data_IF_384422519742
#
_entry.id   IF_384422519742
#
_cell.length_a   1.000
_cell.length_b   1.000
_cell.length_c   1.000
_cell.angle_alpha   90.00
_cell.angle_beta   90.00
_cell.angle_gamma   90.00
#
_symmetry.space_group_name_H-M   'P 1'
#
loop_
_entity.id
_entity.type
_entity.pdbx_description
1 polymer ?
#
# COMPACT_ATOMS: atom_id res chain seq x y z
N UNK A 1 -1.05 -9.87 -12.58
CA UNK A 1 -1.12 -8.24 -11.64
C UNK A 1 -0.52 -8.21 -10.49
N UNK A 2 0.06 -7.41 -9.91
CA UNK A 2 0.87 -7.31 -8.81
C UNK A 2 -0.47 -6.05 -7.98
N UNK A 3 -0.56 -6.69 -6.53
CA UNK A 3 -1.40 -5.96 -5.63
C UNK A 3 -0.42 -5.65 -4.21
N UNK A 4 -0.09 -4.32 -3.85
CA UNK A 4 0.38 -4.32 -2.65
C UNK A 4 -0.63 -3.47 -1.63
N UNK A 5 -0.51 -4.31 -0.29
CA UNK A 5 -1.10 -3.63 0.69
C UNK A 5 -0.84 -4.16 2.01
N UNK A 6 -0.30 -3.72 2.52
CA UNK A 6 0.35 -4.39 4.17
C UNK A 6 -0.41 -4.53 5.14
N UNK A 7 -1.79 -3.57 4.98
CA UNK A 7 -2.19 -3.05 6.47
C UNK A 7 -3.84 -3.91 6.18
N UNK A 8 -4.22 -4.77 5.29
CA UNK A 8 -5.16 -5.82 5.62
C UNK A 8 -5.72 -6.85 5.89
N UNK A 9 -6.34 -7.48 6.03
CA UNK A 9 -6.62 -8.83 6.74
C UNK A 9 -6.45 -9.58 4.91
N UNK A 10 -5.42 -10.53 5.25
CA UNK A 10 -5.60 -11.85 4.63
C UNK A 10 -6.07 -12.99 4.83
N UNK A 11 -6.57 -13.96 3.32
CA UNK A 11 -7.62 -15.26 3.61
C UNK A 11 -6.95 -15.97 4.96
N UNK A 12 -5.33 -16.01 4.86
CA UNK A 12 -4.83 -16.93 5.89
C UNK A 12 -4.68 -16.77 7.48
N UNK A 13 -5.57 -15.47 7.15
CA UNK A 13 -5.51 -14.88 9.00
C UNK A 13 -6.77 -15.59 9.66
N UNK A 14 -7.71 -16.13 9.17
CA UNK A 14 -8.69 -16.81 9.70
C UNK A 14 -9.76 -17.15 8.98
N UNK A 15 -10.42 -17.90 9.41
CA UNK A 15 -12.17 -18.58 8.48
C UNK A 15 -13.12 -16.91 8.50
N UNK A 16 -13.06 -16.57 9.72
CA UNK A 16 -13.84 -15.23 9.36
C UNK A 16 -13.48 -13.74 9.32
N UNK A 17 -12.40 -13.71 8.49
CA UNK A 17 -11.55 -12.33 8.27
C UNK A 17 -11.90 -11.65 7.37
N UNK A 18 -12.87 -10.51 7.38
CA UNK A 18 -13.96 -9.75 6.82
C UNK A 18 -12.48 -9.34 5.56
N UNK A 19 -12.66 -9.70 3.84
CA UNK A 19 -12.36 -9.29 3.23
C UNK A 19 -12.80 -7.75 2.73
N UNK A 20 -11.14 -6.62 3.30
CA UNK A 20 -11.21 -5.61 2.68
C UNK A 20 -10.97 -4.77 1.26
N UNK A 21 -10.84 -3.80 0.92
CA UNK A 21 -10.63 -3.62 -0.52
C UNK A 21 -9.55 -3.81 -1.35
N UNK A 22 -8.46 -4.00 -0.90
CA UNK A 22 -7.59 -5.05 -1.88
C UNK A 22 -7.79 -6.11 -2.23
N UNK A 23 -8.63 -6.97 -0.92
CA UNK A 23 -9.03 -8.47 -1.16
C UNK A 23 -10.02 -8.48 -1.85
N UNK A 24 -10.96 -7.85 -1.84
CA UNK A 24 -11.93 -7.91 -2.66
C UNK A 24 -11.92 -7.58 -4.51
N UNK A 25 -10.74 -6.46 -4.48
CA UNK A 25 -10.15 -6.37 -5.84
C UNK A 25 -9.40 -7.60 -6.11
N UNK A 26 -8.42 -8.04 -4.96
CA UNK A 26 -7.84 -9.48 -5.66
C UNK A 26 -8.90 -10.60 -5.95
N UNK A 27 -9.71 -10.80 -5.21
CA UNK A 27 -10.94 -11.71 -5.48
C UNK A 27 -11.49 -11.43 -6.74
N UNK A 28 -11.79 -10.71 -7.14
CA UNK A 28 -12.60 -9.96 -8.59
C UNK A 28 -11.42 -10.27 -9.74
N UNK A 29 -10.68 -10.00 -9.48
CA UNK A 29 -9.58 -10.00 -10.54
C UNK A 29 -9.13 -11.62 -10.75
N UNK A 30 -8.89 -12.59 -9.33
CA UNK A 30 -8.77 -13.89 -9.74
C UNK A 30 -9.79 -14.32 -10.36
N UNK A 31 -11.63 -14.47 -9.70
CA UNK A 31 -12.69 -14.57 -10.53
C UNK A 31 -12.83 -14.31 -12.43
N UNK A 32 -11.88 -13.13 -12.75
CA UNK A 32 -12.01 -12.38 -13.90
C UNK A 32 -10.84 -13.58 -15.06
N UNK A 33 -9.98 -14.78 -14.09
CA UNK A 33 -8.84 -15.36 -14.59
C UNK A 33 -7.43 -14.46 -14.92
N UNK A 34 -7.30 -13.54 -13.56
CA UNK A 34 -6.38 -12.90 -13.79
C UNK A 34 -5.33 -13.35 -12.87
N UNK A 35 -3.74 -13.61 -13.28
CA UNK A 35 -2.94 -14.22 -12.15
C UNK A 35 -2.97 -13.23 -11.32
N UNK A 36 -2.86 -13.12 -9.96
CA UNK A 36 -2.53 -12.05 -9.04
C UNK A 36 -1.28 -12.62 -8.01
N UNK A 37 -0.74 -12.14 -7.56
CA UNK A 37 0.61 -11.52 -6.62
C UNK A 37 0.32 -10.56 -5.26
N UNK A 38 -0.31 -11.25 -4.36
CA UNK A 38 -0.64 -10.05 -3.43
C UNK A 38 0.47 -9.94 -2.77
N UNK A 39 0.59 -8.87 -2.36
CA UNK A 39 2.27 -8.59 -1.67
C UNK A 39 1.62 -7.64 0.00
N UNK A 40 2.13 -8.33 0.65
CA UNK A 40 1.42 -7.60 2.04
C UNK A 40 2.77 -8.23 3.22
N UNK A 41 2.10 -7.44 4.14
CA UNK A 41 3.34 -7.55 5.68
C UNK A 41 3.60 -9.02 6.53
N UNK A 42 4.33 -9.70 7.05
CA UNK A 42 4.54 -10.79 7.87
C UNK A 42 3.86 -10.24 9.33
N UNK A 43 3.66 -9.32 9.63
CA UNK A 43 3.00 -8.33 10.61
C UNK A 43 1.26 -8.33 10.57
N UNK A 44 0.72 -9.03 11.00
CA UNK A 44 -0.70 -8.38 11.25
C UNK A 44 -0.97 -7.47 12.04
N UNK A 45 -1.56 -6.48 11.44
CA UNK A 45 -1.41 -4.80 12.11
C UNK A 45 -2.53 -5.19 13.36
N UNK A 46 -3.82 -5.64 12.85
CA UNK A 46 -4.83 -5.71 13.45
C UNK A 46 -4.70 -6.04 15.18
N UNK A 47 -3.84 -7.49 14.92
CA UNK A 47 -3.71 -8.17 16.12
C UNK A 47 -2.31 -7.86 16.59
N UNK A 48 -1.36 -7.10 16.03
CA UNK A 48 -0.24 -6.90 16.95
C UNK A 48 0.73 -8.17 16.72
N UNK A 49 0.18 -9.05 15.68
CA UNK A 49 0.77 -9.97 15.87
C UNK A 49 1.76 -10.53 14.62
N UNK A 50 2.63 -11.35 14.64
CA UNK A 50 3.38 -11.84 13.04
C UNK A 50 2.67 -13.09 12.99
N UNK A 51 2.04 -13.59 11.89
CA UNK A 51 1.43 -14.35 10.90
C UNK A 51 2.49 -15.66 10.91
N UNK A 52 2.03 -16.78 11.74
CA UNK A 52 2.35 -18.03 11.90
C UNK A 52 2.29 -18.78 10.77
N UNK A 53 3.76 -18.31 9.95
CA UNK A 53 3.49 -18.97 8.09
C UNK A 53 5.01 -19.70 8.43
N UNK A 54 5.03 -20.61 7.60
CA UNK A 54 6.46 -21.53 7.50
C UNK A 54 7.07 -21.10 6.25
N UNK A 55 6.76 -19.97 5.14
CA UNK A 55 6.63 -19.92 4.51
C UNK A 55 6.52 -18.41 3.90
N UNK A 56 7.58 -17.38 3.58
CA UNK A 56 6.69 -15.76 3.22
C UNK A 56 6.03 -15.85 1.25
N UNK A 57 6.05 -17.00 0.62
CA UNK A 57 5.41 -17.11 -0.11
C UNK A 57 4.34 -18.10 0.04
N UNK A 58 2.74 -17.79 -0.23
CA UNK A 58 1.98 -18.68 0.19
C UNK A 58 0.82 -18.91 -1.06
N UNK A 59 1.04 -19.65 -1.76
CA UNK A 59 -0.13 -20.42 -3.35
C UNK A 59 -1.06 -20.59 -2.60
N UNK A 60 -2.45 -19.19 -2.81
CA UNK A 60 -4.11 -19.24 -2.22
C UNK A 60 -4.44 -20.52 -3.67
N UNK A 61 -4.27 -20.48 -4.72
CA UNK A 61 -5.01 -20.72 -5.56
C UNK A 61 -3.91 -20.98 -6.33
N UNK A 62 -4.34 -21.47 -8.02
CA UNK A 62 -3.70 -21.40 -9.40
C UNK A 62 -3.45 -20.01 -9.89
N UNK A 63 -4.39 -19.10 -9.39
CA UNK A 63 -4.39 -17.48 -10.00
C UNK A 63 -4.09 -16.50 -8.52
N UNK A 64 -4.07 -16.66 -7.36
CA UNK A 64 -3.57 -16.20 -6.14
C UNK A 64 -1.97 -16.56 -5.40
N UNK A 65 -1.35 -15.96 -5.47
CA UNK A 65 -0.11 -16.23 -4.88
C UNK A 65 0.26 -15.16 -3.79
N UNK A 66 0.20 -15.31 -2.46
CA UNK A 66 0.24 -14.08 -1.24
C UNK A 66 1.96 -14.06 -0.88
N UNK A 67 2.59 -13.33 -1.09
CA UNK A 67 3.98 -12.57 -0.64
C UNK A 67 3.94 -11.92 0.76
N UNK A 68 4.44 -12.40 1.82
CA UNK A 68 4.46 -11.80 2.71
C UNK A 68 6.08 -11.22 3.03
N UNK A 69 5.92 -9.47 3.62
CA UNK A 69 6.99 -8.97 3.58
C UNK A 69 7.68 -9.09 5.08
N UNK A 70 8.50 -9.99 5.32
CA UNK A 70 9.12 -9.22 6.69
C UNK A 70 9.31 -7.91 7.54
N UNK A 71 8.81 -7.69 8.49
CA UNK A 71 8.96 -6.93 9.50
C UNK A 71 9.57 -7.08 11.15
N UNK A 72 9.66 -6.29 11.56
CA UNK A 72 9.82 -6.22 12.81
C UNK A 72 8.40 -5.84 13.82
N UNK A 73 7.19 -5.59 13.17
CA UNK A 73 6.44 -5.30 14.13
C UNK A 73 6.38 -4.08 14.61
N UNK A 74 5.11 -3.76 15.34
CA UNK A 74 4.90 -3.00 16.32
C UNK A 74 3.85 -2.91 17.02
N UNK A 75 3.90 -2.26 18.68
CA UNK A 75 2.85 -2.52 19.96
C UNK A 75 1.91 -1.42 19.81
N UNK A 76 2.39 0.12 19.40
CA UNK A 76 1.35 1.15 19.67
C UNK A 76 1.06 1.52 17.67
N UNK A 77 -0.18 2.46 17.72
CA UNK A 77 -0.18 2.67 16.23
C UNK A 77 0.75 4.11 15.90
N UNK A 78 1.11 4.69 16.68
CA UNK A 78 1.51 5.90 16.92
C UNK A 78 3.09 5.82 17.73
N UNK A 79 4.34 6.37 17.02
CA UNK A 79 5.70 5.72 17.74
C UNK A 79 6.68 5.52 16.68
N UNK A 80 7.54 5.57 17.27
CA UNK A 80 9.11 5.37 16.01
C UNK A 80 9.23 3.69 15.95
N UNK A 81 8.39 2.58 16.27
CA UNK A 81 8.62 1.39 16.13
C UNK A 81 7.35 1.18 14.85
N UNK A 82 6.67 1.93 14.57
CA UNK A 82 5.87 1.92 13.47
C UNK A 82 6.64 2.34 12.12
N UNK A 83 7.61 3.62 12.39
CA UNK A 83 7.97 3.92 11.33
C UNK A 83 9.88 2.89 11.02
N UNK A 84 10.30 2.30 12.07
CA UNK A 84 11.00 1.17 11.91
C UNK A 84 10.54 0.52 11.34
N UNK A 85 9.16 -0.20 11.28
CA UNK A 85 8.96 -1.58 10.59
C UNK A 85 8.26 -1.31 9.42
N UNK A 86 7.85 0.02 9.30
CA UNK A 86 7.69 0.52 7.89
C UNK A 86 8.81 0.65 6.79
N UNK A 87 10.03 1.47 7.79
CA UNK A 87 11.72 1.20 6.93
C UNK A 87 11.57 0.19 6.38
N UNK A 88 11.60 -1.25 7.21
CA UNK A 88 12.34 -2.58 7.42
C UNK A 88 11.38 -2.97 6.39
N UNK A 89 9.98 -3.06 6.52
CA UNK A 89 8.78 -3.16 5.13
C UNK A 89 9.17 -3.40 4.01
N UNK A 90 10.15 -1.57 3.98
CA UNK A 90 10.75 -1.18 2.65
C UNK A 90 11.83 -2.07 2.16
N UNK A 91 12.57 -1.81 3.03
CA UNK A 91 13.85 -2.53 2.69
C UNK A 91 14.02 -3.85 2.37
N UNK A 92 12.94 -5.20 3.07
CA UNK A 92 12.60 -6.23 2.27
C UNK A 92 11.98 -6.31 1.64
N UNK A 93 10.80 -5.34 1.26
CA UNK A 93 10.53 -4.89 -0.06
C UNK A 93 11.61 -5.15 -1.21
N UNK A 94 12.12 -3.93 -1.23
CA UNK A 94 13.52 -3.69 -2.20
C UNK A 94 13.98 -4.66 -2.41
N UNK A 95 14.17 -5.95 -1.83
CA UNK A 95 15.41 -7.05 -1.77
C UNK A 95 14.17 -8.09 -2.70
N UNK A 96 12.97 -8.45 -2.13
CA UNK A 96 12.01 -9.29 -2.71
C UNK A 96 11.78 -9.06 -4.09
N UNK A 97 11.53 -8.00 -4.36
CA UNK A 97 11.18 -7.54 -5.72
C UNK A 97 12.58 -7.68 -7.06
N UNK A 98 13.20 -7.48 -6.65
CA UNK A 98 14.93 -7.62 -7.04
C UNK A 98 14.96 -9.25 -7.50
N UNK A 99 14.99 -10.06 -6.50
CA UNK A 99 14.42 -11.56 -7.12
C UNK A 99 13.24 -12.24 -8.09
N UNK A 100 12.48 -11.35 -8.16
CA UNK A 100 11.27 -11.54 -8.64
C UNK A 100 11.00 -11.76 -10.22
N UNK A 101 11.21 -12.76 -11.02
CA UNK A 101 11.57 -13.21 -12.24
C UNK A 101 10.32 -12.57 -12.93
N UNK A 102 9.28 -13.11 -12.87
CA UNK A 102 7.75 -12.60 -13.49
C UNK A 102 7.38 -11.24 -13.33
N UNK A 103 7.84 -10.76 -13.79
CA UNK A 103 6.94 -9.25 -13.95
C UNK A 103 5.57 -8.99 -13.95
N UNK A 104 5.06 -7.88 -13.34
CA UNK A 104 3.72 -7.82 -13.17
C UNK A 104 3.55 -6.86 -14.96
N UNK A 105 1.95 -7.04 -15.16
CA UNK A 105 1.35 -5.81 -16.30
C UNK A 105 1.43 -4.81 -15.62
N UNK A 106 0.48 -5.06 -14.75
CA UNK A 106 0.61 -3.49 -13.86
C UNK A 106 0.18 -3.69 -12.21
N UNK A 107 0.34 -2.52 -11.63
CA UNK A 107 0.44 -2.84 -10.23
C UNK A 107 -0.69 -2.23 -9.69
N UNK A 108 -1.80 -2.29 -8.42
CA UNK A 108 -1.93 -1.63 -7.81
C UNK A 108 -1.51 -1.32 -6.21
N UNK A 109 -1.25 -0.36 -6.14
CA UNK A 109 -0.63 0.03 -4.46
C UNK A 109 -1.66 0.91 -3.39
N UNK A 110 -1.58 0.30 -2.56
CA UNK A 110 -1.94 0.92 -1.42
C UNK A 110 -1.19 1.97 -0.91
N UNK A 111 -1.96 3.33 -0.48
CA UNK A 111 -1.10 3.94 0.37
C UNK A 111 -2.03 4.59 1.60
N UNK A 112 -1.33 4.66 2.63
CA UNK A 112 0.10 4.29 3.42
C UNK A 112 0.06 2.51 3.48
N UNK A 113 1.50 1.94 3.94
CA UNK A 113 2.71 2.87 3.99
C UNK A 113 3.17 3.81 3.08
N UNK A 114 3.76 4.78 3.00
CA UNK A 114 4.59 5.50 2.47
C UNK A 114 5.96 5.02 1.37
N UNK A 115 6.57 4.25 2.41
CA UNK A 115 8.15 3.79 2.12
C UNK A 115 7.65 2.68 1.06
N UNK A 116 7.04 1.33 1.35
CA UNK A 116 6.95 0.70 0.37
C UNK A 116 6.05 1.04 -0.95
N UNK A 117 5.02 1.99 -0.78
CA UNK A 117 4.35 2.32 -1.91
C UNK A 117 5.37 3.03 -3.52
N UNK A 118 6.54 4.02 -2.48
CA UNK A 118 7.55 4.47 -3.06
C UNK A 118 8.68 3.55 -3.19
N UNK A 119 8.91 2.38 -3.53
CA UNK A 119 9.86 1.32 -3.65
C UNK A 119 8.87 0.65 -4.54
N UNK A 120 7.71 0.29 -4.15
CA UNK A 120 7.16 -0.06 -5.28
C UNK A 120 6.69 0.24 -6.62
N UNK A 121 6.80 1.42 -6.49
CA UNK A 121 6.03 2.85 -7.85
C UNK A 121 7.27 2.72 -8.51
N UNK A 122 8.50 3.02 -7.51
CA UNK A 122 10.03 3.66 -8.32
C UNK A 122 10.33 2.29 -9.17
N UNK A 123 10.09 1.33 -8.34
CA UNK A 123 10.88 -0.03 -8.89
C UNK A 123 9.96 -0.74 -10.00
N UNK A 124 8.89 -0.60 -10.55
CA UNK A 124 8.08 -0.48 -11.70
C UNK A 124 8.53 0.60 -13.09
N UNK A 125 8.02 1.78 -12.59
CA UNK A 125 8.56 2.54 -13.56
C UNK A 125 9.68 2.82 -13.98
N UNK A 126 10.69 2.23 -13.44
CA UNK A 126 11.84 1.77 -13.92
C UNK A 126 11.92 0.92 -15.40
N UNK A 127 11.01 -0.16 -15.15
CA UNK A 127 10.63 -0.83 -16.35
C UNK A 127 9.49 -0.52 -16.99
N UNK A 128 8.63 0.55 -16.85
CA UNK A 128 7.97 1.24 -17.71
C UNK A 128 6.49 0.32 -17.69
N UNK A 129 6.52 -0.28 -16.16
CA UNK A 129 4.92 -1.19 -15.70
C UNK A 129 4.40 -0.21 -15.04
N UNK A 130 3.12 0.12 -15.70
CA UNK A 130 2.12 0.88 -15.12
C UNK A 130 1.62 0.74 -13.17
N UNK A 131 1.69 1.67 -13.23
CA UNK A 131 1.27 1.48 -11.47
C UNK A 131 -0.14 2.37 -11.12
N UNK A 132 -0.92 1.97 -10.20
CA UNK A 132 -2.38 2.51 -9.78
C UNK A 132 -1.82 3.21 -8.00
N UNK A 133 -1.49 3.86 -7.88
CA UNK A 133 -1.48 4.09 -5.88
C UNK A 133 -3.17 4.44 -5.25
N UNK A 134 -3.16 3.94 -4.48
CA UNK A 134 -4.59 4.11 -4.29
C UNK A 134 -4.67 4.69 -2.72
N UNK A 135 -4.98 6.26 -2.68
CA UNK A 135 -4.95 6.85 -1.66
C UNK A 135 -5.67 6.80 -0.41
N UNK A 136 -5.42 6.34 0.94
CA UNK A 136 -6.66 5.86 1.73
C UNK A 136 -6.78 6.65 2.87
N UNK A 137 -5.20 7.57 2.91
CA UNK A 137 -4.76 8.74 4.17
C UNK A 137 -4.10 9.97 3.23
N UNK A 138 -3.96 10.68 4.12
CA UNK A 138 -3.30 12.31 3.88
C UNK A 138 -1.86 12.25 4.63
N UNK A 139 -1.56 11.03 4.57
CA UNK A 139 0.07 10.68 4.93
C UNK A 139 0.96 11.25 4.04
N UNK A 140 2.00 12.48 4.40
CA UNK A 140 2.07 12.60 5.86
C UNK A 140 1.51 13.96 6.25
N UNK A 141 0.65 14.86 5.44
CA UNK A 141 0.10 15.71 6.02
C UNK A 141 -0.38 16.04 7.42
N UNK A 142 -1.44 14.47 7.14
CA UNK A 142 -2.01 14.33 8.83
C UNK A 142 -0.94 14.39 9.84
N UNK A 143 0.32 14.16 10.23
CA UNK A 143 1.31 14.61 10.92
C UNK A 143 1.68 15.81 10.85
N UNK A 144 1.21 17.23 10.60
CA UNK A 144 1.89 18.09 10.77
C UNK A 144 0.31 18.87 11.20
N UNK A 145 -0.87 18.06 11.07
CA UNK A 145 -2.29 18.65 11.27
C UNK A 145 -2.37 18.41 12.69
N UNK A 146 -1.47 17.10 13.35
CA UNK A 146 -1.31 17.60 14.66
C UNK A 146 -0.80 17.72 15.22
N UNK A 147 0.43 18.48 15.05
CA UNK A 147 1.03 19.39 15.67
C UNK A 147 0.39 21.06 15.95
N UNK A 148 0.50 21.37 17.26
CA UNK A 148 0.17 23.00 17.70
C UNK A 148 1.19 24.01 16.02
N UNK A 149 0.26 25.11 15.66
CA UNK A 149 0.42 25.97 14.37
C UNK A 149 1.61 26.08 14.80
N UNK A 150 2.57 26.88 16.14
CA UNK A 150 3.76 27.33 15.88
C UNK A 150 4.75 26.07 15.95
N UNK A 151 4.54 24.85 15.82
CA UNK A 151 5.44 23.73 15.58
C UNK A 151 5.57 22.98 14.00
N UNK A 152 4.25 23.34 13.50
CA UNK A 152 4.21 22.71 12.22
C UNK A 152 5.67 23.09 11.45
N UNK A 153 6.18 24.29 11.30
CA UNK A 153 7.67 24.69 10.20
C UNK A 153 8.37 23.47 10.76
N UNK A 154 8.77 23.60 11.84
CA UNK A 154 9.65 22.82 12.77
C UNK A 154 9.44 21.30 11.98
N UNK A 155 8.19 20.68 12.09
CA UNK A 155 7.81 19.13 11.76
C UNK A 155 7.71 19.02 10.54
N UNK A 156 7.79 20.00 9.22
CA UNK A 156 7.75 20.01 8.01
C UNK A 156 9.23 19.81 7.77
N UNK A 157 10.18 20.55 8.98
CA UNK A 157 11.84 20.18 8.12
C UNK A 157 12.09 19.02 8.53
N UNK A 158 11.77 18.11 9.71
CA UNK A 158 12.21 17.02 10.27
C UNK A 158 11.24 15.76 9.38
N UNK A 159 9.69 16.19 8.63
CA UNK A 159 9.25 15.26 8.30
C UNK A 159 9.90 15.27 6.50
N UNK A 160 10.59 16.51 6.03
CA UNK A 160 10.74 16.96 4.60
C UNK A 160 10.91 15.67 3.93
N UNK A 161 12.21 14.18 4.15
CA UNK A 161 11.97 13.26 3.50
C UNK A 161 11.34 12.94 3.34
N UNK A 162 10.09 12.50 4.33
CA UNK A 162 8.78 12.15 4.08
C UNK A 162 8.00 12.28 2.93
N UNK A 163 7.83 13.63 2.93
CA UNK A 163 6.58 14.25 2.11
C UNK A 163 7.45 14.19 1.01
N UNK A 164 8.96 14.66 0.27
CA UNK A 164 9.89 14.42 -0.82
C UNK A 164 9.15 12.40 -1.53
N UNK A 165 9.56 11.77 -0.21
CA UNK A 165 9.48 10.09 -0.30
C UNK A 165 7.55 9.85 -1.21
N UNK A 166 6.64 10.77 -0.59
CA UNK A 166 5.15 10.50 -0.80
C UNK A 166 5.00 11.17 -2.03
N UNK A 167 5.82 12.42 -2.17
CA UNK A 167 5.52 13.02 -4.06
C UNK A 167 6.23 12.58 -5.11
N UNK A 168 7.11 12.03 -4.46
CA UNK A 168 7.86 11.67 -5.77
C UNK A 168 7.22 9.97 -6.34
N UNK A 169 6.47 9.69 -5.21
CA UNK A 169 6.31 8.37 -5.55
C UNK A 169 4.45 8.66 -6.20
N UNK A 170 3.63 9.48 -5.81
CA UNK A 170 3.03 9.42 -6.69
C UNK A 170 2.61 10.67 -7.99
N UNK A 171 3.66 10.99 -8.14
CA UNK A 171 4.38 11.66 -9.67
C UNK A 171 4.78 11.02 -10.80
N UNK A 172 5.40 9.75 -9.83
CA UNK A 172 6.20 8.74 -10.73
C UNK A 172 4.79 7.32 -11.38
N UNK A 173 3.54 7.38 -10.19
CA UNK A 173 2.90 6.64 -10.85
C UNK A 173 1.81 6.83 -12.35
N UNK A 174 1.65 6.06 -12.40
CA UNK A 174 0.32 5.97 -14.08
C UNK A 174 -0.74 6.86 -13.65
N UNK A 175 -1.32 6.11 -12.18
CA UNK A 175 -2.61 7.01 -12.06
C UNK A 175 -2.50 7.00 -10.12
N UNK A 176 -3.84 7.22 -9.56
CA UNK A 176 -4.02 7.58 -8.47
C UNK A 176 -5.71 7.50 -8.35
N UNK A 177 -5.95 6.26 -7.35
CA UNK A 177 -6.81 6.11 -6.90
C UNK A 177 -7.58 6.76 -5.27
N UNK A 178 -8.23 6.94 -5.36
CA UNK A 178 -8.85 7.06 -3.75
C UNK A 178 -10.71 6.68 -3.56
N UNK A 179 -10.48 6.91 -2.22
CA UNK A 179 -12.02 6.05 -1.72
C UNK A 179 -13.02 7.43 -1.82
N UNK A 180 -12.48 8.97 -1.90
CA UNK A 180 -13.56 9.64 -2.18
C UNK A 180 -12.59 11.06 -3.01
N UNK A 181 -13.47 12.25 -3.45
CA UNK A 181 -12.89 13.01 -4.46
C UNK A 181 -11.75 14.27 -3.44
N UNK A 182 -12.45 14.29 -2.35
CA UNK A 182 -11.53 14.93 -1.45
C UNK A 182 -9.59 14.32 -1.30
N UNK A 183 -9.98 13.18 -0.87
CA UNK A 183 -8.55 12.30 -0.91
C UNK A 183 -7.85 12.34 -2.43
N UNK A 184 -8.37 12.46 -3.39
CA UNK A 184 -7.92 12.27 -5.23
C UNK A 184 -7.17 13.56 -4.98
N UNK A 185 -8.29 15.10 -5.00
CA UNK A 185 -7.81 16.13 -5.16
C UNK A 185 -6.75 16.35 -4.25
N UNK A 186 -6.44 16.01 -3.00
CA UNK A 186 -5.26 16.30 -2.05
C UNK A 186 -4.18 15.74 -2.44
N UNK A 187 -4.31 14.32 -3.44
CA UNK A 187 -3.40 13.36 -3.71
C UNK A 187 -2.70 14.30 -5.01
N UNK A 188 -3.33 14.87 -6.00
CA UNK A 188 -3.08 15.71 -6.76
C UNK A 188 -2.58 16.75 -6.72
N UNK A 189 -2.77 17.52 -5.98
CA UNK A 189 -2.36 18.83 -5.31
C UNK A 189 -0.95 18.31 -5.09
N UNK A 190 -0.99 17.40 -3.87
CA UNK A 190 0.05 17.36 -3.01
C UNK A 190 1.09 16.73 -4.13
N UNK A 191 1.23 16.18 -4.88
CA UNK A 191 1.98 15.52 -6.25
C UNK A 191 2.49 16.63 -7.00
N UNK A 192 1.59 18.10 -6.86
CA UNK A 192 1.62 18.93 -8.01
C UNK A 192 1.25 18.46 -9.28
N UNK A 193 0.27 17.56 -9.81
CA UNK A 193 0.08 17.24 -11.19
C UNK A 193 -1.60 17.33 -11.38
N UNK A 194 -1.18 17.65 -12.82
CA UNK A 194 -3.28 17.66 -13.09
C UNK A 194 -3.28 16.36 -13.28
N UNK A 195 -4.51 16.44 -13.23
CA UNK A 195 -5.54 14.84 -13.43
C UNK A 195 -5.53 14.39 -14.49
N UNK A 196 -5.27 13.19 -14.57
CA UNK A 196 -4.91 11.85 -15.81
C UNK A 196 -6.48 11.45 -15.99
N UNK A 197 -6.48 10.74 -17.10
CA UNK A 197 -7.65 10.10 -17.32
C UNK A 197 -7.51 8.49 -16.16
N UNK A 198 -6.27 8.35 -16.03
CA UNK A 198 -5.97 6.94 -14.86
C UNK A 198 -6.10 7.64 -13.61
N UNK A 199 -6.84 8.71 -13.53
CA UNK A 199 -7.27 9.12 -12.15
C UNK A 199 -8.51 8.96 -11.69
N UNK A 200 -8.81 8.13 -10.47
CA UNK A 200 -10.05 7.37 -10.38
C UNK A 200 -10.84 7.42 -8.77
N UNK A 201 -12.21 8.15 -8.66
CA UNK A 201 -12.82 7.87 -7.14
C UNK A 201 -13.26 6.54 -7.29
N UNK A 202 -12.63 5.56 -6.89
CA UNK A 202 -13.50 3.88 -6.18
C UNK A 202 -13.90 3.99 -4.43
N UNK A 203 -15.27 4.31 -4.72
CA UNK A 203 -15.95 4.51 -3.05
C UNK A 203 -15.69 3.21 -2.62
N UNK A 204 -16.02 2.94 -1.45
CA UNK A 204 -16.02 2.18 -0.37
C UNK A 204 -17.73 1.33 -0.58
N UNK A 205 -17.30 -0.09 -1.39
CA UNK A 205 -18.99 -0.84 -1.59
C UNK A 205 -19.15 -1.73 -0.22
N UNK A 206 -19.78 -2.61 -0.03
CA UNK A 206 -19.84 -3.32 0.44
C UNK A 206 -20.32 -4.66 -0.42
N UNK A 207 -19.72 -6.00 -0.32
CA UNK A 207 -20.15 -6.77 -1.76
C UNK A 207 -21.94 -7.02 -1.26
N UNK A 208 -21.99 -7.04 -2.81
CA UNK A 208 -23.65 -7.51 -3.04
C UNK A 208 -23.57 -8.93 -2.59
N UNK A 209 -24.19 -9.32 -1.73
CA UNK A 209 -24.92 -10.53 -0.91
C UNK A 209 -23.93 -10.88 0.12
N UNK A 210 -23.88 -10.00 1.49
CA UNK A 210 -23.78 -10.03 2.32
C UNK A 210 -24.82 -9.01 3.32
N UNK A 211 -26.19 -9.14 3.01
CA UNK A 211 -26.92 -8.85 4.02
C UNK A 211 -28.03 -9.84 4.74
#
# INVERSE_FOLDING_TARGET
>A
IWILQTGEPLPIDGDNVRPMRAMNLTNMLVAAGHKVVLWSSAFYHQEKRHRSVTQNIIRVSDNLEVKLIPSCGYQRNIGLGRLIDHAQLAINLKKMVKECKDLPDVAFIGYPPIETAAVMVRWLSMRDIPTLIDVKDQWPSIFLDALPQFLRPLGRIILWPYFRLAKRAMQNATGISAMADGFLNWALAFAERDRLNSDKVFPLTTPLGQV
#
